data_IF_425158927023
#
_entry.id   IF_425158927023
#
_cell.length_a   1.000
_cell.length_b   1.000
_cell.length_c   1.000
_cell.angle_alpha   90.00
_cell.angle_beta   90.00
_cell.angle_gamma   90.00
#
_symmetry.space_group_name_H-M   'P 1'
#
loop_
_entity.id
_entity.type
_entity.pdbx_description
1 polymer ?
#
# COMPACT_ATOMS: atom_id res chain seq x y z
N UNK A 1 -4.10 -3.87 22.90
CA UNK A 1 -5.18 -2.97 22.01
C UNK A 1 -5.31 -3.22 20.93
N UNK A 2 -6.04 -3.22 19.44
CA UNK A 2 -5.98 -3.41 17.83
C UNK A 2 -5.35 -2.02 18.07
N UNK A 3 -4.77 -1.52 17.03
CA UNK A 3 -4.14 -0.75 16.55
C UNK A 3 -5.74 -0.19 15.15
N UNK A 4 -5.98 0.66 15.23
CA UNK A 4 -6.70 1.76 14.44
C UNK A 4 -6.13 2.26 13.23
N UNK A 5 -6.62 2.09 11.99
CA UNK A 5 -5.83 2.57 11.05
C UNK A 5 -6.90 3.19 10.02
N UNK A 6 -6.74 3.89 9.03
CA UNK A 6 -7.46 4.23 7.73
C UNK A 6 -5.97 5.21 6.58
N UNK A 7 -7.21 5.22 5.58
CA UNK A 7 -6.32 6.33 4.63
C UNK A 7 -6.04 7.56 4.85
N UNK A 8 -5.15 7.19 4.29
CA UNK A 8 -3.60 8.45 4.63
C UNK A 8 -3.00 8.43 5.89
N UNK A 9 -3.56 7.38 6.94
CA UNK A 9 -2.47 7.06 7.85
C UNK A 9 -1.20 6.74 7.37
N UNK A 10 0.28 7.17 7.85
CA UNK A 10 1.52 6.84 7.42
C UNK A 10 2.09 5.92 8.55
N UNK A 11 2.84 4.89 7.70
CA UNK A 11 3.10 3.97 9.00
C UNK A 11 4.97 3.57 8.41
N UNK A 12 5.16 2.87 9.25
CA UNK A 12 6.59 2.49 9.01
C UNK A 12 6.61 1.14 9.06
N UNK A 13 7.14 0.56 7.82
CA UNK A 13 7.74 -1.17 7.85
C UNK A 13 9.30 -1.13 8.16
N UNK A 14 10.05 -1.38 9.44
CA UNK A 14 11.09 -1.95 9.24
C UNK A 14 11.65 -3.15 8.53
N UNK A 15 12.90 -2.69 8.16
CA UNK A 15 13.83 -3.40 7.24
C UNK A 15 15.00 -4.11 8.13
N UNK A 16 15.38 -5.15 7.70
CA UNK A 16 16.63 -5.83 8.49
C UNK A 16 18.23 -5.20 8.21
N UNK A 17 18.12 -4.46 7.09
CA UNK A 17 19.06 -3.65 7.26
C UNK A 17 19.42 -2.44 8.20
N UNK A 18 18.04 -2.10 9.07
CA UNK A 18 17.72 -1.16 9.98
C UNK A 18 17.36 0.28 9.26
N UNK A 19 16.71 0.01 8.02
CA UNK A 19 16.09 1.04 7.43
C UNK A 19 14.43 1.36 7.24
N UNK A 20 13.67 1.84 7.47
CA UNK A 20 12.90 2.09 7.07
C UNK A 20 12.09 2.38 5.99
N UNK A 21 11.18 1.76 5.57
CA UNK A 21 9.84 2.01 4.33
C UNK A 21 9.12 2.91 4.93
N UNK A 22 8.89 4.61 4.58
CA UNK A 22 7.67 4.90 5.02
C UNK A 22 6.72 5.24 4.23
N UNK A 23 5.23 4.29 4.14
CA UNK A 23 4.19 4.01 3.67
C UNK A 23 2.80 4.46 3.93
N UNK A 24 2.27 5.20 2.51
CA UNK A 24 0.39 5.06 3.14
C UNK A 24 -0.33 4.22 2.91
N UNK A 25 -1.63 4.34 4.06
CA UNK A 25 -2.54 3.42 3.52
C UNK A 25 -3.30 4.74 2.28
N UNK A 26 -3.61 3.56 1.31
CA UNK A 26 -4.38 4.25 0.53
C UNK A 26 -5.70 3.98 0.19
N UNK A 27 -6.00 2.50 0.99
CA UNK A 27 -7.49 1.80 0.62
C UNK A 27 -7.32 1.01 1.94
N UNK A 28 -8.40 1.37 3.00
CA UNK A 28 -8.32 0.62 3.91
C UNK A 28 -10.40 -0.18 4.19
N UNK A 29 -10.84 -1.23 3.59
CA UNK A 29 -11.88 -1.61 3.32
C UNK A 29 -12.79 -1.47 4.20
N UNK A 30 -14.11 -1.64 4.69
CA UNK A 30 -14.91 -2.57 5.50
C UNK A 30 -15.35 -3.30 4.96
N UNK A 31 -15.86 -4.29 5.85
CA UNK A 31 -16.73 -5.42 5.20
C UNK A 31 -15.74 -6.28 4.92
N UNK A 32 -15.91 -7.53 3.94
CA UNK A 32 -15.34 -8.68 3.34
C UNK A 32 -13.88 -8.29 3.25
N UNK A 33 -13.63 -7.41 2.64
CA UNK A 33 -12.07 -7.20 2.69
C UNK A 33 -11.53 -6.59 3.94
N UNK A 34 -11.59 -6.32 5.34
CA UNK A 34 -11.69 -5.84 6.19
C UNK A 34 -10.12 -6.32 6.60
N UNK A 35 -9.85 -7.26 6.25
CA UNK A 35 -8.28 -8.37 6.62
C UNK A 35 -7.27 -7.51 5.46
N UNK A 36 -7.35 -6.49 4.26
CA UNK A 36 -6.64 -6.49 3.41
C UNK A 36 -6.36 -4.78 3.59
N UNK A 37 -5.17 -4.16 3.50
CA UNK A 37 -5.01 -2.73 3.14
C UNK A 37 -4.53 -2.61 2.03
N UNK A 38 -4.82 -1.50 1.01
CA UNK A 38 -4.03 -1.01 0.16
C UNK A 38 -3.13 0.05 0.34
N UNK A 39 -1.82 -0.01 0.11
CA UNK A 39 -0.66 0.85 0.25
C UNK A 39 0.54 1.28 -0.62
N UNK A 40 0.86 2.39 -0.70
CA UNK A 40 2.05 2.61 -1.15
C UNK A 40 3.19 3.24 -0.60
N UNK A 41 4.16 3.03 -1.06
CA UNK A 41 5.65 3.41 -0.36
C UNK A 41 5.86 5.26 -0.74
N UNK A 42 6.19 5.67 0.67
CA UNK A 42 6.48 6.99 0.46
C UNK A 42 7.90 7.74 0.17
N UNK A 43 9.16 6.88 0.96
CA UNK A 43 9.97 7.23 0.75
C UNK A 43 10.77 6.14 2.02
N UNK A 44 12.23 5.94 1.71
CA UNK A 44 12.98 4.98 2.51
C UNK A 44 13.68 6.15 3.50
N UNK A 45 13.63 5.49 5.00
CA UNK A 45 14.67 6.60 5.71
C UNK A 45 15.39 5.53 6.45
N UNK A 46 16.32 6.43 7.06
CA UNK A 46 18.15 5.35 7.59
C UNK A 46 17.73 5.43 9.20
N UNK A 47 16.98 6.16 10.08
CA UNK A 47 16.81 6.81 10.97
C UNK A 47 14.94 6.23 11.30
N UNK A 48 15.47 6.98 12.95
CA UNK A 48 13.70 6.47 13.64
C UNK A 48 12.44 7.51 12.39
N UNK A 49 11.89 6.61 12.17
CA UNK A 49 10.61 7.01 11.11
C UNK A 49 9.99 8.08 11.33
N UNK A 50 10.05 9.72 11.17
CA UNK A 50 9.46 10.54 11.41
C UNK A 50 8.83 11.21 9.98
N UNK A 51 7.42 11.37 10.29
CA UNK A 51 6.95 12.44 8.31
C UNK A 51 7.45 13.53 8.70
N UNK A 52 7.83 13.94 8.04
CA UNK A 52 8.58 15.47 7.52
C UNK A 52 7.71 16.20 6.53
N UNK A 53 7.77 15.74 5.21
CA UNK A 53 6.97 15.84 4.51
C UNK A 53 6.83 14.75 3.53
N UNK A 54 5.05 14.69 3.50
CA UNK A 54 5.07 13.46 1.78
C UNK A 54 5.06 13.92 0.82
N UNK A 55 5.89 12.72 -0.07
CA UNK A 55 5.96 13.13 -1.40
C UNK A 55 4.83 13.52 -2.13
N UNK A 56 4.66 14.05 -3.33
CA UNK A 56 3.37 15.00 -3.89
C UNK A 56 3.25 13.20 -4.79
N UNK A 57 4.27 12.36 -5.02
CA UNK A 57 3.71 10.95 -5.71
C UNK A 57 4.52 9.87 -4.85
N UNK A 58 3.99 8.71 -4.89
CA UNK A 58 4.80 7.36 -4.21
C UNK A 58 5.81 7.36 -5.09
N UNK A 59 6.90 6.63 -4.52
CA UNK A 59 7.84 5.83 -4.92
C UNK A 59 7.49 4.37 -5.95
N UNK A 60 7.88 4.25 -6.79
CA UNK A 60 7.60 2.74 -7.64
C UNK A 60 8.44 2.08 -6.69
N UNK A 61 8.08 0.98 -6.44
CA UNK A 61 8.61 -0.50 -6.29
C UNK A 61 8.84 -1.21 -6.85
N UNK A 62 9.82 -1.93 -7.10
CA UNK A 62 10.61 -2.87 -8.63
C UNK A 62 10.25 -4.37 -8.13
N UNK A 63 9.24 -4.96 -9.36
CA UNK A 63 9.34 -6.52 -9.07
C UNK A 63 9.70 -7.12 -10.75
N UNK A 64 10.92 -7.29 -10.38
CA UNK A 64 11.21 -7.28 -11.87
C UNK A 64 11.47 -6.06 -12.86
N UNK A 65 10.16 -6.55 -14.10
CA UNK A 65 10.57 -5.34 -14.93
C UNK A 65 9.23 -4.36 -14.89
N UNK A 66 8.80 -4.27 -13.43
CA UNK A 66 7.26 -3.91 -13.20
C UNK A 66 7.70 -2.79 -11.82
N UNK A 67 6.88 -1.94 -12.13
CA UNK A 67 7.12 -0.31 -11.43
C UNK A 67 5.64 -0.75 -10.66
N UNK A 68 5.74 -1.36 -9.50
CA UNK A 68 3.88 -1.00 -8.83
C UNK A 68 3.96 0.04 -7.80
N UNK A 69 3.18 0.32 -7.66
CA UNK A 69 2.91 1.66 -6.64
C UNK A 69 1.43 0.85 -5.92
N UNK A 70 1.06 0.53 -6.12
CA UNK A 70 -0.62 0.23 -5.75
C UNK A 70 0.34 -1.43 -4.73
N UNK A 71 0.78 -1.79 -3.38
CA UNK A 71 1.00 -2.55 -2.49
C UNK A 71 -0.40 -3.45 -2.00
N UNK A 72 -1.00 -4.43 -1.95
CA UNK A 72 -2.02 -5.37 -1.39
C UNK A 72 -1.17 -6.21 0.10
N UNK A 73 -1.46 -5.83 1.08
CA UNK A 73 -1.12 -6.88 2.13
C UNK A 73 -2.20 -7.37 3.58
N UNK A 74 -1.93 -8.03 4.04
CA UNK A 74 -2.63 -8.41 5.28
C UNK A 74 -2.52 -7.11 6.16
N UNK A 75 -3.09 -6.73 6.88
CA UNK A 75 -3.76 -6.24 8.26
C UNK A 75 -3.07 -6.29 9.74
N UNK A 76 -2.81 -7.24 9.62
CA UNK A 76 -2.28 -8.12 10.99
C UNK A 76 -0.98 -7.48 11.87
N UNK A 77 0.26 -6.74 10.63
CA UNK A 77 0.95 -5.83 11.23
C UNK A 77 0.69 -4.66 11.79
N UNK A 78 0.15 -3.93 11.72
CA UNK A 78 -0.47 -2.70 11.63
C UNK A 78 -1.13 -2.65 12.47
N UNK A 79 -2.02 -3.81 12.70
CA UNK A 79 -3.32 -4.50 14.24
C UNK A 79 -2.11 -4.41 15.34
N UNK A 80 -0.84 -4.92 15.35
CA UNK A 80 -0.36 -5.61 16.22
C UNK A 80 0.25 -4.51 16.53
N UNK A 81 0.83 -3.34 15.91
CA UNK A 81 1.91 -2.19 16.36
C UNK A 81 2.75 -2.15 15.81
N UNK A 82 3.03 -3.79 15.24
CA UNK A 82 4.82 -3.60 15.01
C UNK A 82 5.00 -3.39 13.16
N UNK A 83 3.97 -2.88 12.79
CA UNK A 83 4.24 -1.43 11.74
C UNK A 83 3.58 -0.18 12.59
N UNK A 84 4.52 0.59 12.61
CA UNK A 84 4.38 2.13 13.63
C UNK A 84 3.40 2.83 12.96
N UNK A 85 2.59 3.16 13.16
CA UNK A 85 1.48 4.48 12.55
C UNK A 85 2.13 5.99 12.97
N UNK A 86 2.88 6.74 12.25
CA UNK A 86 4.28 7.20 12.58
C UNK A 86 2.96 8.81 12.31
N UNK A 87 1.94 9.18 11.91
CA UNK A 87 1.37 9.88 11.22
C UNK A 87 0.32 9.95 10.15
N UNK A 88 -0.40 10.93 10.08
CA UNK A 88 -1.32 11.07 8.78
C UNK A 88 -0.36 12.10 7.57
N UNK A 89 -1.32 11.45 6.60
CA UNK A 89 -0.74 12.94 5.13
C UNK A 89 -1.69 12.86 4.34
N UNK A 90 -2.34 13.93 3.92
CA UNK A 90 -3.24 14.11 2.63
C UNK A 90 -2.91 13.09 1.77
N UNK A 91 -4.06 12.25 1.32
CA UNK A 91 -3.93 11.40 0.09
C UNK A 91 -2.91 11.67 -1.24
N UNK A 92 -2.08 11.03 -1.87
CA UNK A 92 -1.70 11.72 -3.03
C UNK A 92 -2.56 12.62 -4.09
N UNK A 93 -1.52 12.93 -5.22
CA UNK A 93 -2.84 13.92 -6.05
C UNK A 93 -3.38 12.82 -7.07
N UNK A 94 -2.51 11.57 -7.30
CA UNK A 94 -2.92 10.36 -8.20
C UNK A 94 -3.65 9.12 -7.56
N UNK A 95 -4.45 9.78 -6.33
CA UNK A 95 -4.97 8.53 -5.25
C UNK A 95 -5.97 8.04 -6.16
N UNK A 96 -6.66 8.88 -7.03
CA UNK A 96 -7.96 8.14 -7.73
C UNK A 96 -7.55 7.00 -8.68
N UNK A 97 -6.24 7.38 -9.59
CA UNK A 97 -5.84 6.08 -10.10
C UNK A 97 -4.82 5.06 -9.48
N UNK A 98 -4.40 5.10 -8.17
CA UNK A 98 -3.78 4.22 -7.38
C UNK A 98 -4.81 3.66 -6.48
N UNK A 99 -6.32 4.04 -6.33
CA UNK A 99 -7.35 3.37 -6.10
C UNK A 99 -8.28 2.16 -6.96
N UNK A 100 -7.89 2.57 -8.32
CA UNK A 100 -8.33 2.05 -9.45
C UNK A 100 -7.51 0.81 -9.94
N UNK A 101 -8.31 -0.26 -9.30
CA UNK A 101 -8.00 -1.55 -9.63
C UNK A 101 -8.87 -2.82 -9.81
N UNK A 102 -8.72 -4.08 -10.28
CA UNK A 102 -9.65 -5.14 -10.03
C UNK A 102 -9.43 -6.42 -9.21
N UNK A 103 -10.71 -6.94 -8.77
CA UNK A 103 -11.36 -7.94 -7.91
C UNK A 103 -11.57 -8.87 -8.59
N UNK A 104 -11.05 -9.96 -9.09
CA UNK A 104 -11.87 -11.24 -9.58
C UNK A 104 -12.36 -10.72 -11.05
N UNK A 105 -11.96 -9.65 -11.79
CA UNK A 105 -12.48 -9.48 -13.03
C UNK A 105 -13.50 -7.86 -12.26
N UNK A 106 -13.96 -7.90 -11.59
CA UNK A 106 -14.54 -6.65 -11.10
C UNK A 106 -13.62 -5.18 -11.07
N UNK A 107 -13.66 -4.54 -11.76
CA UNK A 107 -13.19 -3.16 -11.52
C UNK A 107 -14.05 -2.25 -9.89
N UNK A 108 -12.91 -1.88 -9.50
CA UNK A 108 -13.16 -1.35 -7.99
C UNK A 108 -12.31 0.05 -8.35
N UNK A 109 -13.17 1.23 -7.83
CA UNK A 109 -12.24 2.48 -7.31
C UNK A 109 -12.47 2.85 -5.51
N UNK A 110 -11.37 1.98 -4.82
CA UNK A 110 -11.31 1.65 -3.40
C UNK A 110 -12.64 0.74 -3.24
N UNK A 111 -13.65 1.34 -1.99
CA UNK A 111 -14.59 0.07 -2.06
C UNK A 111 -15.96 0.09 -3.16
N UNK A 112 -16.13 1.14 -4.15
CA UNK A 112 -17.10 1.44 -4.83
C UNK A 112 -16.50 0.15 -6.48
N UNK A 113 -17.95 -0.61 -6.74
CA UNK A 113 -18.12 -1.47 -7.63
C UNK A 113 -18.28 -0.17 -9.30
N UNK A 114 -17.53 -0.38 -9.70
CA UNK A 114 -17.63 0.52 -11.02
C UNK A 114 -17.86 -0.68 -12.35
N UNK A 115 -17.31 -1.52 -12.91
CA UNK A 115 -17.82 -2.44 -13.53
C UNK A 115 -17.81 -3.85 -14.08
N UNK A 116 -17.55 -4.91 -14.67
CA UNK A 116 -16.73 -5.83 -14.92
C UNK A 116 -15.83 -5.61 -16.11
N UNK A 117 -14.49 -6.00 -16.03
CA UNK A 117 -13.39 -5.71 -16.95
C UNK A 117 -13.60 -7.12 -17.94
N UNK A 118 -13.52 -6.54 -19.63
CA UNK A 118 -12.82 -7.86 -20.51
C UNK A 118 -11.47 -8.14 -20.27
N UNK A 119 -11.56 -9.36 -20.31
CA UNK A 119 -10.25 -9.80 -20.66
C UNK A 119 -8.86 -9.74 -20.63
N UNK A 120 -9.34 -8.45 -21.66
CA UNK A 120 -8.12 -7.83 -22.72
C UNK A 120 -8.07 -6.65 -21.64
N UNK A 121 -8.40 -6.05 -21.05
CA UNK A 121 -8.55 -4.69 -20.06
C UNK A 121 -7.96 -5.39 -18.64
N UNK A 122 -7.77 -6.95 -18.37
CA UNK A 122 -6.91 -6.79 -17.43
C UNK A 122 -5.60 -6.74 -17.07
N UNK A 123 -4.62 -6.44 -18.27
CA UNK A 123 -3.07 -6.13 -18.13
C UNK A 123 -3.34 -4.40 -17.87
N UNK A 124 -4.48 -3.68 -18.12
CA UNK A 124 -4.16 -2.08 -17.83
C UNK A 124 -4.35 -1.73 -16.54
N UNK A 125 -5.46 -2.59 -15.73
CA UNK A 125 -5.77 -2.57 -14.11
C UNK A 125 -4.73 -3.25 -13.18
N UNK A 126 -4.02 -2.60 -12.08
CA UNK A 126 -3.84 -3.70 -10.74
C UNK A 126 -4.45 -4.77 -10.31
N UNK A 127 -4.26 -5.74 -10.73
CA UNK A 127 -4.83 -6.85 -9.74
C UNK A 127 -4.67 -6.71 -7.90
N UNK A 128 -6.04 -6.85 -6.99
CA UNK A 128 -5.38 -7.34 -5.76
C UNK A 128 -5.13 -8.07 -5.78
N UNK A 129 -3.65 -7.96 -5.57
CA UNK A 129 -2.90 -9.49 -5.05
C UNK A 129 -2.76 -9.28 -3.95
N UNK A 130 -2.51 -10.08 -2.95
CA UNK A 130 -2.52 -9.79 -1.38
C UNK A 130 -0.85 -10.37 -0.93
N UNK A 131 0.03 -9.66 -0.73
CA UNK A 131 1.16 -9.98 -0.68
C UNK A 131 1.13 -10.58 0.98
N UNK A 132 2.33 -11.59 0.90
CA UNK A 132 2.56 -11.95 2.16
C UNK A 132 3.68 -10.85 2.81
N UNK A 133 4.21 -10.69 4.14
CA UNK A 133 4.85 -10.27 4.80
C UNK A 133 6.25 -9.60 4.52
N UNK A 134 6.76 -11.03 4.39
CA UNK A 134 8.32 -11.33 3.64
C UNK A 134 7.97 -10.75 2.65
N UNK A 135 7.37 -11.11 1.60
CA UNK A 135 7.83 -10.41 0.41
C UNK A 135 7.29 -9.17 0.01
N UNK A 136 6.89 -8.51 1.05
CA UNK A 136 6.11 -6.71 1.33
C UNK A 136 8.03 -6.26 1.87
N UNK A 137 8.36 -6.98 2.54
CA UNK A 137 10.05 -6.91 2.95
C UNK A 137 11.23 -6.74 1.81
N UNK A 138 10.49 -7.65 1.21
CA UNK A 138 11.67 -8.07 0.50
C UNK A 138 11.56 -7.17 -0.85
N UNK A 139 10.83 -7.15 -1.44
CA UNK A 139 10.58 -5.84 -2.09
C UNK A 139 10.83 -4.60 -1.95
N UNK A 140 10.77 -4.37 -0.64
CA UNK A 140 11.23 -3.02 -0.46
C UNK A 140 12.58 -2.45 -0.04
N UNK A 141 13.36 -3.84 0.16
CA UNK A 141 14.82 -4.19 0.77
C UNK A 141 14.81 -4.02 -0.87
N UNK A 142 15.18 -4.40 -2.11
CA UNK A 142 15.51 -4.65 -3.28
C UNK A 142 15.35 -2.97 -4.01
N UNK A 143 14.15 -2.31 -3.81
CA UNK A 143 14.04 -0.91 -4.46
C UNK A 143 15.27 0.44 -4.34
N UNK A 144 16.44 -0.23 -4.44
CA UNK A 144 17.72 0.89 -4.42
C UNK A 144 17.84 1.30 -5.86
#
# INVERSE_FOLDING_TARGET
>A
MAVKYRAGDVFAIPSDAGTYALCQVLWAPQGDYRKVVGFCVLEQQASEPTLVASPSRPLPVRDGDKDIRLLFTGTQKLRSGEWQIVGRAPLPNDTRELQTFHIAGALHEGDTFVRMLSVDEYARYPSMSVLGFELVQRLLSDSR
#
